data_IF_680295149355
#
_entry.id   IF_680295149355
#
_cell.length_a   1.000
_cell.length_b   1.000
_cell.length_c   1.000
_cell.angle_alpha   90.00
_cell.angle_beta   90.00
_cell.angle_gamma   90.00
#
_symmetry.space_group_name_H-M   'P 1'
#
loop_
_entity.id
_entity.type
_entity.pdbx_description
1 polymer ?
#
# COMPACT_ATOMS: atom_id res chain seq x y z
N UNK A 1 16.07 -7.68 48.34
CA UNK A 1 16.07 -7.88 46.81
C UNK A 1 17.41 -7.78 46.28
N UNK A 2 18.15 -6.82 47.02
CA UNK A 2 20.07 -6.34 46.24
C UNK A 2 20.55 -7.85 46.11
N UNK A 3 20.10 -8.63 47.35
CA UNK A 3 21.24 -10.30 46.98
C UNK A 3 20.65 -10.72 45.97
N UNK A 4 19.79 -10.78 45.46
CA UNK A 4 19.16 -12.24 44.52
C UNK A 4 19.60 -11.36 42.66
N UNK A 5 19.57 -9.81 43.27
CA UNK A 5 20.30 -8.74 41.82
C UNK A 5 21.34 -9.31 41.63
N UNK A 6 21.75 -8.66 42.69
CA UNK A 6 24.19 -9.66 42.32
C UNK A 6 23.67 -10.61 41.80
N UNK A 7 23.26 -12.21 42.62
CA UNK A 7 23.61 -13.29 42.31
C UNK A 7 23.06 -13.45 41.07
N UNK A 8 21.64 -13.07 40.37
CA UNK A 8 21.81 -13.42 38.95
C UNK A 8 21.69 -12.10 38.27
N UNK A 9 22.50 -11.17 38.12
CA UNK A 9 22.94 -10.30 37.31
C UNK A 9 23.78 -10.87 36.01
N UNK A 10 24.72 -11.81 35.89
CA UNK A 10 25.36 -12.79 34.98
C UNK A 10 23.84 -13.42 34.29
N UNK A 11 22.78 -13.71 34.53
CA UNK A 11 21.74 -14.76 34.26
C UNK A 11 20.98 -13.91 33.23
N UNK A 12 20.78 -12.46 34.09
CA UNK A 12 19.92 -11.09 33.43
C UNK A 12 20.70 -10.54 32.37
N UNK A 13 22.20 -10.46 32.14
CA UNK A 13 22.88 -10.27 30.86
C UNK A 13 23.34 -11.23 30.15
N UNK A 14 22.91 -12.85 30.11
CA UNK A 14 23.47 -13.51 28.91
C UNK A 14 21.80 -13.50 28.46
N UNK A 15 20.28 -13.16 29.19
CA UNK A 15 19.59 -12.85 28.62
C UNK A 15 18.78 -11.68 28.01
N UNK A 16 19.95 -10.29 27.79
CA UNK A 16 19.83 -9.05 28.08
C UNK A 16 18.45 -8.31 28.70
N UNK A 17 17.60 -8.80 29.53
CA UNK A 17 17.49 -8.76 30.85
C UNK A 17 17.56 -7.64 31.69
N UNK A 18 16.93 -6.62 32.56
CA UNK A 18 17.12 -6.13 33.49
C UNK A 18 17.43 -7.03 34.80
N UNK A 19 18.60 -6.44 36.02
CA UNK A 19 18.80 -7.18 36.94
C UNK A 19 17.78 -7.51 37.83
N UNK A 20 16.96 -6.18 38.02
CA UNK A 20 16.10 -5.94 39.17
C UNK A 20 14.29 -6.81 39.02
N UNK A 21 14.61 -6.78 37.62
CA UNK A 21 13.42 -7.71 36.85
C UNK A 21 12.97 -9.28 37.13
N UNK A 22 14.69 -9.81 36.93
CA UNK A 22 14.77 -10.67 37.46
C UNK A 22 14.93 -11.02 38.47
N UNK A 23 15.21 -10.22 39.79
CA UNK A 23 15.69 -10.33 40.87
C UNK A 23 13.87 -10.74 41.65
N UNK A 24 13.01 -9.49 40.93
CA UNK A 24 11.38 -9.38 41.39
C UNK A 24 11.19 -10.60 40.91
N UNK A 25 11.22 -11.32 39.88
CA UNK A 25 10.91 -12.84 39.87
C UNK A 25 11.87 -13.82 40.67
N UNK A 26 12.83 -14.18 41.19
CA UNK A 26 13.67 -14.68 41.86
C UNK A 26 12.65 -14.29 43.75
N UNK A 27 12.18 -13.39 43.46
CA UNK A 27 11.36 -13.12 45.16
C UNK A 27 10.50 -13.51 45.46
N UNK A 28 9.30 -13.67 44.08
CA UNK A 28 8.24 -14.38 43.84
C UNK A 28 8.12 -15.71 44.21
N UNK A 29 9.27 -16.63 43.67
CA UNK A 29 9.39 -17.70 43.62
C UNK A 29 9.97 -18.45 45.19
N UNK A 30 10.71 -17.49 45.92
CA UNK A 30 10.64 -17.54 47.10
C UNK A 30 9.61 -17.58 48.14
N UNK A 31 8.92 -16.50 47.85
CA UNK A 31 7.37 -16.80 48.63
C UNK A 31 6.28 -18.13 48.65
N UNK A 32 6.66 -18.84 47.47
CA UNK A 32 6.13 -20.28 47.09
C UNK A 32 5.87 -21.56 48.47
N UNK A 33 5.29 -21.83 48.94
CA UNK A 33 5.04 -22.49 49.89
C UNK A 33 6.20 -24.00 49.43
N UNK A 34 6.35 -24.20 48.14
CA UNK A 34 6.96 -25.46 47.43
C UNK A 34 8.20 -25.10 47.59
N UNK A 35 8.89 -23.45 47.76
CA UNK A 35 10.18 -23.13 47.34
C UNK A 35 10.88 -23.05 48.64
N UNK A 36 10.22 -23.20 49.72
CA UNK A 36 10.42 -22.92 51.28
C UNK A 36 10.41 -24.44 52.13
N UNK A 37 9.80 -25.14 51.64
CA UNK A 37 9.83 -26.60 52.11
C UNK A 37 10.85 -27.61 51.13
N UNK A 38 11.55 -27.26 49.90
CA UNK A 38 12.12 -27.66 49.40
C UNK A 38 13.52 -28.24 49.85
N UNK A 39 14.57 -29.69 49.82
CA UNK A 39 15.25 -29.91 50.58
C UNK A 39 16.78 -28.69 49.96
N UNK A 40 16.18 -28.07 48.51
CA UNK A 40 17.51 -27.44 47.88
C UNK A 40 16.68 -26.39 47.40
N UNK A 41 16.56 -25.19 48.45
CA UNK A 41 15.14 -23.96 47.68
C UNK A 41 16.39 -22.84 47.24
N UNK A 42 16.97 -22.87 46.70
CA UNK A 42 18.11 -21.99 45.82
C UNK A 42 18.17 -22.74 44.60
N UNK A 43 18.26 -24.16 44.86
CA UNK A 43 18.02 -24.56 43.35
C UNK A 43 16.84 -24.51 42.82
N UNK A 44 15.58 -24.57 43.40
CA UNK A 44 14.31 -24.23 43.08
C UNK A 44 14.16 -22.96 42.41
N UNK A 45 14.90 -21.64 43.14
CA UNK A 45 15.07 -20.38 42.79
C UNK A 45 15.52 -20.63 41.64
N UNK A 46 16.95 -20.83 41.57
CA UNK A 46 17.24 -20.93 40.37
C UNK A 46 17.22 -21.07 39.28
N UNK A 47 16.79 -22.40 39.14
CA UNK A 47 15.96 -23.10 37.88
C UNK A 47 14.60 -22.23 37.62
N UNK A 48 13.57 -21.77 38.49
CA UNK A 48 12.73 -21.04 38.06
C UNK A 48 13.07 -19.31 37.57
N UNK A 49 14.28 -19.08 38.06
CA UNK A 49 14.62 -17.82 37.52
C UNK A 49 15.12 -17.88 36.11
N UNK A 50 15.92 -18.88 35.54
CA UNK A 50 16.42 -19.43 34.67
C UNK A 50 15.42 -19.86 33.76
N UNK A 51 14.13 -20.85 33.96
CA UNK A 51 12.81 -20.46 33.24
C UNK A 51 12.25 -18.99 33.03
N UNK A 52 12.16 -18.44 33.65
CA UNK A 52 11.31 -17.00 33.72
C UNK A 52 12.15 -16.27 32.33
N UNK A 53 13.56 -16.25 32.72
CA UNK A 53 14.81 -15.34 31.37
C UNK A 53 14.03 -16.14 30.22
N UNK A 54 14.30 -17.42 30.27
CA UNK A 54 14.07 -18.19 28.97
C UNK A 54 12.51 -17.58 28.34
N UNK A 55 11.74 -17.66 29.32
CA UNK A 55 10.44 -17.09 28.48
C UNK A 55 10.00 -16.02 28.12
N UNK A 56 10.99 -15.15 29.36
CA UNK A 56 10.80 -13.60 29.01
C UNK A 56 11.57 -13.40 27.33
N UNK A 57 12.78 -13.53 27.00
CA UNK A 57 13.61 -13.75 25.97
C UNK A 57 12.50 -14.48 24.73
N UNK A 58 12.16 -15.45 24.53
CA UNK A 58 11.11 -16.16 23.58
C UNK A 58 10.28 -15.21 23.81
N UNK A 59 9.77 -14.26 24.84
CA UNK A 59 8.49 -13.51 24.55
C UNK A 59 8.80 -12.73 23.66
N UNK A 60 10.43 -11.80 23.94
CA UNK A 60 10.20 -10.59 23.13
C UNK A 60 10.57 -10.95 21.69
N UNK A 61 11.36 -12.18 21.41
CA UNK A 61 11.45 -12.57 20.23
C UNK A 61 10.56 -12.44 19.69
N UNK A 62 9.06 -12.69 20.28
CA UNK A 62 7.79 -13.23 19.30
C UNK A 62 6.99 -12.00 19.24
N UNK A 63 7.16 -11.04 19.87
CA UNK A 63 6.28 -9.85 20.24
C UNK A 63 4.93 -10.02 20.81
N UNK A 64 5.37 -11.51 22.05
CA UNK A 64 4.30 -11.39 22.53
C UNK A 64 4.52 -11.48 24.18
N UNK A 65 3.12 -11.87 25.32
CA UNK A 65 3.52 -12.02 26.48
C UNK A 65 4.25 -13.65 27.56
N UNK A 66 5.54 -13.55 28.38
CA UNK A 66 6.02 -14.71 28.83
C UNK A 66 5.04 -15.46 29.39
N UNK A 67 3.91 -14.95 29.95
CA UNK A 67 2.70 -15.73 30.35
C UNK A 67 1.99 -16.69 29.05
N UNK A 68 1.76 -16.35 28.13
CA UNK A 68 1.75 -16.35 27.06
C UNK A 68 2.38 -18.00 26.22
N UNK A 69 3.11 -17.48 26.31
CA UNK A 69 4.73 -18.43 26.44
C UNK A 69 4.94 -19.53 27.43
N UNK A 70 4.11 -19.56 28.46
CA UNK A 70 4.58 -20.49 29.25
C UNK A 70 3.57 -21.52 29.30
N UNK A 71 2.28 -21.26 28.50
CA UNK A 71 1.15 -21.90 28.61
C UNK A 71 0.71 -22.45 27.04
N UNK A 72 1.27 -22.62 26.04
CA UNK A 72 1.01 -22.39 24.86
C UNK A 72 1.98 -23.55 24.36
N UNK A 73 1.96 -24.57 24.43
CA UNK A 73 2.53 -26.02 23.65
C UNK A 73 2.40 -26.35 22.10
N UNK A 74 1.56 -25.06 21.92
CA UNK A 74 1.57 -24.72 20.11
C UNK A 74 2.69 -23.92 19.73
N UNK A 75 3.39 -23.11 20.86
CA UNK A 75 4.47 -22.10 20.04
C UNK A 75 5.73 -22.83 19.89
N UNK A 76 5.70 -23.96 20.22
CA UNK A 76 6.95 -25.10 19.71
C UNK A 76 7.24 -24.88 18.30
N UNK A 77 7.83 -24.86 17.39
CA UNK A 77 8.07 -24.32 16.09
C UNK A 77 8.30 -22.97 15.42
N UNK A 78 7.71 -22.29 16.10
CA UNK A 78 7.33 -20.73 15.72
C UNK A 78 8.92 -19.88 15.95
N UNK A 79 9.01 -19.17 14.75
CA UNK A 79 10.88 -18.21 14.65
C UNK A 79 10.26 -17.12 15.83
N UNK A 80 11.50 -16.69 15.72
CA UNK A 80 10.91 -14.87 16.18
C UNK A 80 10.79 -14.00 14.94
N UNK A 81 9.81 -13.00 15.53
CA UNK A 81 9.26 -11.92 14.65
C UNK A 81 10.47 -11.06 14.41
N UNK A 82 10.46 -11.12 12.70
CA UNK A 82 11.54 -10.75 12.11
C UNK A 82 10.95 -9.46 11.30
N UNK A 83 11.08 -8.70 11.12
CA UNK A 83 10.64 -7.38 10.54
C UNK A 83 10.99 -7.28 8.61
N UNK A 84 9.82 -7.58 7.92
CA UNK A 84 9.56 -7.74 6.61
C UNK A 84 10.96 -7.08 5.51
N UNK A 85 10.86 -6.18 5.77
CA UNK A 85 12.53 -5.07 5.70
C UNK A 85 13.80 -6.20 5.91
N UNK A 86 14.08 -6.68 7.11
CA UNK A 86 15.26 -7.50 7.01
C UNK A 86 15.45 -8.99 6.42
N UNK A 87 14.28 -9.27 5.82
CA UNK A 87 14.72 -10.60 4.66
C UNK A 87 14.61 -10.35 3.79
N UNK A 88 16.63 -10.84 3.20
CA UNK A 88 16.32 -10.81 1.77
C UNK A 88 15.25 -12.02 1.25
N UNK A 89 15.34 -11.77 -0.23
CA UNK A 89 14.15 -12.97 -1.30
C UNK A 89 13.02 -13.41 -0.31
N UNK A 90 11.73 -13.02 -0.24
CA UNK A 90 10.75 -13.06 0.05
C UNK A 90 9.96 -13.86 -0.27
N UNK A 91 10.12 -13.88 -2.01
CA UNK A 91 9.68 -14.94 -2.84
C UNK A 91 9.82 -16.44 -1.99
N UNK A 92 10.86 -16.25 -1.40
CA UNK A 92 11.59 -17.73 -1.09
C UNK A 92 10.32 -18.19 0.13
N UNK A 93 10.02 -17.47 1.16
CA UNK A 93 9.21 -17.37 2.07
C UNK A 93 7.30 -18.33 1.82
N UNK A 94 7.22 -17.70 1.13
CA UNK A 94 5.58 -17.74 0.71
C UNK A 94 5.14 -17.93 -0.61
N UNK A 95 4.34 -18.44 -1.64
CA UNK A 95 4.12 -17.87 -3.24
C UNK A 95 3.37 -17.24 -3.15
N UNK A 96 2.81 -16.33 -2.75
CA UNK A 96 2.10 -14.86 -2.24
C UNK A 96 3.14 -13.60 -2.76
N UNK A 97 4.65 -14.04 -2.36
CA UNK A 97 5.12 -12.96 -2.80
C UNK A 97 5.89 -13.07 -3.91
N UNK A 98 5.61 -14.14 -4.89
CA UNK A 98 5.78 -14.45 -6.50
C UNK A 98 5.33 -13.79 -7.30
N UNK A 99 6.12 -12.87 -7.96
CA UNK A 99 5.32 -11.97 -8.78
C UNK A 99 5.81 -12.69 -10.12
N UNK A 100 4.74 -12.96 -10.89
CA UNK A 100 5.50 -13.92 -12.25
C UNK A 100 5.03 -12.83 -13.13
N UNK A 101 6.06 -12.36 -13.66
CA UNK A 101 6.23 -11.39 -14.42
C UNK A 101 6.19 -12.14 -16.15
N UNK A 102 5.20 -12.49 -16.28
CA UNK A 102 4.81 -13.15 -18.06
C UNK A 102 3.33 -14.09 -17.84
N UNK A 103 2.82 -13.32 -17.94
CA UNK A 103 1.15 -13.68 -18.39
C UNK A 103 1.12 -13.08 -19.34
N UNK A 104 1.24 -13.07 -20.50
CA UNK A 104 1.13 -12.55 -22.22
C UNK A 104 0.07 -12.17 -22.02
N UNK A 105 -1.37 -12.73 -21.75
CA UNK A 105 -2.26 -11.46 -21.75
C UNK A 105 -2.34 -10.53 -20.74
N UNK A 106 -1.75 -10.14 -19.82
CA UNK A 106 -1.50 -9.34 -19.28
C UNK A 106 -0.81 -8.06 -20.30
N UNK A 107 0.47 -8.69 -20.60
CA UNK A 107 1.20 -7.71 -21.64
C UNK A 107 0.76 -7.50 -22.85
N UNK A 108 -0.40 -8.16 -23.61
CA UNK A 108 -1.37 -7.78 -24.63
C UNK A 108 -2.35 -6.53 -23.97
N UNK A 109 -2.77 -7.16 -23.26
CA UNK A 109 -3.76 -5.91 -22.20
C UNK A 109 -3.20 -4.57 -22.05
N UNK A 110 -2.03 -4.25 -21.63
CA UNK A 110 -0.86 -3.29 -21.59
C UNK A 110 -0.47 -2.35 -22.80
N UNK A 111 -0.05 -3.38 -23.51
CA UNK A 111 0.15 -2.49 -24.90
C UNK A 111 -0.89 -1.67 -25.52
N UNK A 112 -2.07 -2.54 -25.29
CA UNK A 112 -3.44 -1.91 -25.22
C UNK A 112 -3.93 -1.03 -25.20
N UNK A 113 -3.55 -0.80 -23.50
CA UNK A 113 -3.84 0.18 -22.49
C UNK A 113 -3.32 1.37 -23.47
N UNK A 114 -1.50 1.90 -23.05
CA UNK A 114 -0.45 2.38 -23.63
C UNK A 114 -0.56 2.69 -25.38
N UNK A 115 -1.39 1.79 -26.25
CA UNK A 115 -1.70 2.61 -27.64
C UNK A 115 -3.13 3.55 -27.38
N UNK A 116 -4.19 3.23 -26.26
CA UNK A 116 -5.09 3.96 -25.88
C UNK A 116 -5.40 5.54 -25.50
N UNK A 117 -3.87 5.49 -24.78
CA UNK A 117 -3.73 6.91 -23.90
C UNK A 117 -2.58 7.61 -24.72
N UNK A 118 -2.08 6.87 -25.58
CA UNK A 118 -1.15 7.23 -26.47
C UNK A 118 -2.25 8.09 -27.85
N UNK A 119 -2.96 7.37 -28.42
CA UNK A 119 -4.35 7.42 -29.27
C UNK A 119 -4.89 9.06 -28.67
N UNK A 120 -5.26 9.36 -26.96
CA UNK A 120 -5.84 10.27 -26.52
C UNK A 120 -4.67 11.40 -26.58
N UNK A 121 -3.83 11.06 -26.07
CA UNK A 121 -2.34 12.07 -26.29
C UNK A 121 -2.41 12.68 -27.57
N UNK A 122 -2.23 12.11 -28.66
CA UNK A 122 -2.40 12.52 -30.39
C UNK A 122 -3.57 13.29 -30.68
N UNK A 123 -5.02 13.22 -30.01
CA UNK A 123 -6.19 13.61 -30.25
C UNK A 123 -6.22 15.12 -29.94
N UNK A 124 -5.76 15.19 -28.53
CA UNK A 124 -5.18 16.80 -27.79
C UNK A 124 -4.14 17.45 -28.47
N UNK A 125 -3.27 16.79 -29.30
CA UNK A 125 -2.02 17.50 -29.43
C UNK A 125 -2.49 18.09 -30.84
N UNK A 126 -3.85 17.44 -31.96
CA UNK A 126 -3.94 17.75 -33.18
C UNK A 126 -5.20 19.10 -32.57
N UNK A 127 -5.56 19.06 -31.58
CA UNK A 127 -6.22 20.17 -31.04
C UNK A 127 -5.36 21.45 -30.39
N UNK A 128 -4.09 21.68 -30.41
CA UNK A 128 -3.15 22.18 -30.09
C UNK A 128 -2.85 22.70 -28.48
N UNK A 129 -2.92 21.20 -27.82
CA UNK A 129 -2.61 20.75 -26.58
C UNK A 129 -0.88 20.53 -26.39
N UNK A 130 0.02 20.93 -25.51
CA UNK A 130 1.29 20.25 -24.93
C UNK A 130 1.29 19.11 -24.75
N UNK A 131 1.54 17.96 -26.22
CA UNK A 131 1.29 16.44 -25.49
C UNK A 131 2.62 16.03 -24.39
N UNK A 132 3.15 16.39 -23.74
CA UNK A 132 3.67 16.17 -22.70
C UNK A 132 3.20 16.70 -21.40
N UNK A 133 2.16 17.60 -21.38
CA UNK A 133 1.30 18.14 -20.69
C UNK A 133 -0.15 16.99 -20.24
N UNK A 134 -0.65 16.76 -21.76
CA UNK A 134 -1.61 16.08 -21.70
C UNK A 134 -1.46 14.34 -21.80
N UNK A 135 0.03 13.86 -21.70
CA UNK A 135 0.64 12.62 -21.33
C UNK A 135 0.22 12.15 -19.53
N UNK A 136 1.09 13.09 -18.92
CA UNK A 136 1.02 13.15 -17.83
C UNK A 136 -0.56 13.78 -17.48
N UNK A 137 -1.54 14.07 -17.78
CA UNK A 137 -3.09 14.28 -17.50
C UNK A 137 -3.39 12.70 -17.29
N UNK A 138 -3.23 12.37 -18.86
CA UNK A 138 -4.07 11.16 -18.68
C UNK A 138 -3.29 9.53 -18.26
N UNK A 139 -2.24 9.71 -18.38
CA UNK A 139 -1.24 8.40 -17.54
C UNK A 139 -1.97 8.93 -15.86
N UNK A 140 -2.00 10.08 -15.26
CA UNK A 140 -2.60 10.51 -14.28
C UNK A 140 -3.98 9.59 -13.62
N UNK A 141 -5.11 10.08 -14.61
CA UNK A 141 -6.58 9.61 -15.29
C UNK A 141 -6.38 7.93 -14.84
N UNK A 142 -5.68 7.40 -16.14
CA UNK A 142 -5.29 5.80 -15.92
C UNK A 142 -4.90 5.27 -14.53
N UNK A 143 -4.02 5.93 -14.13
CA UNK A 143 -3.49 5.33 -12.52
C UNK A 143 -4.73 5.39 -11.44
N UNK A 144 -5.47 6.39 -11.20
CA UNK A 144 -6.48 6.58 -10.40
C UNK A 144 -7.83 5.92 -11.19
N UNK A 145 -8.03 5.32 -12.10
CA UNK A 145 -9.02 4.30 -12.46
C UNK A 145 -8.39 3.07 -12.12
N UNK A 146 -7.41 2.75 -12.16
CA UNK A 146 -6.87 1.06 -11.79
C UNK A 146 -7.12 1.03 -10.29
N UNK A 147 -7.42 2.09 -9.27
CA UNK A 147 -7.62 2.07 -7.91
C UNK A 147 -8.59 1.61 -8.32
N UNK A 148 -9.83 2.25 -8.72
CA UNK A 148 -11.14 2.65 -8.80
C UNK A 148 -12.26 1.55 -8.73
N UNK A 149 -13.23 0.98 -8.25
CA UNK A 149 -14.12 -0.26 -9.08
C UNK A 149 -15.31 0.31 -10.04
N UNK A 150 -15.44 2.03 -10.51
CA UNK A 150 -16.44 1.84 -10.70
C UNK A 150 -16.02 3.54 -11.66
N UNK A 151 -16.47 3.74 -13.37
CA UNK A 151 -16.29 4.65 -13.55
C UNK A 151 -16.83 6.12 -12.81
N UNK A 152 -18.15 5.79 -12.21
CA UNK A 152 -18.98 7.20 -11.35
C UNK A 152 -17.89 7.70 -10.64
N UNK A 153 -17.66 6.50 -9.81
CA UNK A 153 -16.28 7.12 -8.55
C UNK A 153 -15.26 7.57 -8.96
N UNK A 154 -14.54 7.04 -10.43
CA UNK A 154 -13.72 7.81 -11.25
C UNK A 154 -13.71 9.08 -11.05
N UNK A 155 -14.51 9.77 -11.71
CA UNK A 155 -14.93 10.86 -12.40
C UNK A 155 -14.87 12.03 -11.02
N UNK A 156 -15.64 11.07 -10.19
CA UNK A 156 -16.08 12.37 -9.23
C UNK A 156 -14.80 12.26 -8.25
N UNK A 157 -13.76 11.02 -8.04
CA UNK A 157 -12.66 11.19 -7.33
C UNK A 157 -12.05 12.12 -8.00
N UNK A 158 -11.57 12.06 -9.20
CA UNK A 158 -10.67 12.94 -9.98
C UNK A 158 -11.43 14.67 -9.95
N UNK A 159 -12.37 14.59 -10.54
CA UNK A 159 -12.93 15.74 -10.15
C UNK A 159 -12.87 16.59 -8.75
N UNK A 160 -12.65 15.77 -7.93
CA UNK A 160 -12.18 16.40 -6.44
C UNK A 160 -10.89 16.52 -6.12
N UNK A 161 -9.91 16.01 -6.95
CA UNK A 161 -8.33 16.54 -7.07
C UNK A 161 -7.96 17.58 -7.12
N UNK A 162 -7.30 18.75 -6.38
CA UNK A 162 -6.74 19.35 -6.82
C UNK A 162 -5.10 19.33 -6.55
N UNK A 163 -4.77 18.10 -6.16
CA UNK A 163 -3.47 18.48 -6.23
C UNK A 163 -2.40 18.33 -7.56
N UNK A 164 -2.35 17.41 -8.20
CA UNK A 164 -2.15 17.21 -9.35
C UNK A 164 -2.23 18.29 -10.73
N UNK A 165 -3.83 18.87 -10.63
CA UNK A 165 -3.53 19.72 -11.46
C UNK A 165 -3.13 21.20 -11.35
N UNK A 166 -2.75 21.44 -10.20
CA UNK A 166 -2.10 22.54 -9.51
C UNK A 166 -0.62 22.07 -9.83
N UNK A 167 -0.24 21.01 -9.44
CA UNK A 167 1.28 20.69 -10.08
C UNK A 167 1.79 20.97 -11.70
N UNK A 168 0.88 20.64 -12.23
CA UNK A 168 0.59 20.18 -13.52
C UNK A 168 0.06 22.03 -14.17
N UNK A 169 0.07 22.80 -12.85
CA UNK A 169 -0.48 24.10 -13.27
C UNK A 169 -1.29 24.52 -14.79
N UNK A 170 -2.61 23.63 -14.10
CA UNK A 170 -3.79 23.55 -15.02
C UNK A 170 -4.72 23.96 -14.29
N UNK A 171 -5.71 25.39 -15.21
CA UNK A 171 -6.52 25.86 -14.31
C UNK A 171 -7.70 25.06 -14.09
N UNK A 172 -8.52 25.14 -12.97
CA UNK A 172 -9.68 24.17 -12.68
C UNK A 172 -10.81 23.52 -13.77
N UNK A 173 -10.87 25.00 -14.23
CA UNK A 173 -11.97 24.38 -15.52
C UNK A 173 -11.40 23.91 -16.73
N UNK A 174 -10.19 24.18 -17.01
CA UNK A 174 -9.04 23.03 -18.33
C UNK A 174 -9.25 21.47 -17.71
N UNK A 175 -8.91 21.36 -16.16
CA UNK A 175 -8.91 19.97 -15.73
C UNK A 175 -9.98 19.26 -16.13
N UNK A 176 -11.42 20.20 -15.13
CA UNK A 176 -12.83 19.24 -15.55
C UNK A 176 -13.28 19.25 -17.01
N UNK A 177 -12.49 20.38 -17.75
CA UNK A 177 -13.26 19.84 -19.26
C UNK A 177 -11.95 18.87 -19.83
N UNK A 178 -10.88 18.71 -19.70
CA UNK A 178 -10.50 17.37 -20.08
C UNK A 178 -11.13 15.66 -19.08
N UNK A 179 -11.10 16.35 -18.07
CA UNK A 179 -11.80 14.59 -17.16
C UNK A 179 -13.51 14.46 -17.78
N UNK A 180 -14.00 15.47 -18.61
CA UNK A 180 -15.32 15.50 -18.81
C UNK A 180 -15.13 14.95 -20.47
N UNK A 181 -14.12 15.42 -21.09
CA UNK A 181 -14.03 14.47 -22.70
C UNK A 181 -13.35 13.38 -22.60
N UNK A 182 -12.74 13.41 -22.07
CA UNK A 182 -11.67 11.65 -21.75
C UNK A 182 -12.92 10.58 -21.31
N UNK A 183 -13.70 10.62 -19.89
CA UNK A 183 -14.02 10.01 -19.46
C UNK A 183 -15.59 9.89 -19.30
N UNK A 184 -16.39 11.03 -20.17
CA UNK A 184 -17.33 11.72 -20.88
C UNK A 184 -18.01 11.67 -19.38
N UNK A 185 -19.67 11.40 -20.30
CA UNK A 185 -20.80 12.31 -18.51
C UNK A 185 -21.00 11.23 -17.56
N UNK A 186 -20.78 11.56 -16.69
CA UNK A 186 -20.97 10.59 -15.71
C UNK A 186 -22.90 10.48 -15.30
N UNK A 187 -23.55 10.87 -15.72
CA UNK A 187 -25.03 11.06 -16.25
C UNK A 187 -25.65 9.91 -16.81
N UNK A 188 -26.53 8.59 -16.12
CA UNK A 188 -26.80 7.22 -16.89
C UNK A 188 -27.84 7.52 -18.66
N UNK A 189 -27.98 8.92 -18.26
CA UNK A 189 -29.15 9.56 -19.57
C UNK A 189 -28.07 9.66 -20.96
N UNK A 190 -27.23 9.62 -20.72
CA UNK A 190 -26.00 9.97 -21.96
C UNK A 190 -25.09 8.74 -22.31
N UNK A 191 -25.37 7.61 -21.20
CA UNK A 191 -24.91 6.73 -21.87
C UNK A 191 -24.94 5.79 -23.02
N UNK A 192 -24.00 5.60 -24.70
CA UNK A 192 -24.26 5.31 -25.47
C UNK A 192 -24.19 6.29 -26.70
N UNK A 193 -24.00 7.32 -26.06
CA UNK A 193 -24.07 8.88 -26.71
C UNK A 193 -22.87 9.13 -26.83
N UNK A 194 -22.12 9.90 -28.06
CA UNK A 194 -20.22 10.59 -28.08
C UNK A 194 -20.45 11.45 -26.48
N UNK A 195 -20.89 12.05 -25.72
CA UNK A 195 -21.30 13.09 -25.09
C UNK A 195 -20.91 12.21 -23.86
N UNK A 196 -21.49 11.37 -23.50
CA UNK A 196 -21.71 10.27 -22.67
C UNK A 196 -20.48 8.95 -22.23
N UNK A 197 -20.47 8.74 -23.41
CA UNK A 197 -19.22 7.86 -23.48
C UNK A 197 -17.13 8.36 -23.05
N UNK A 198 -17.54 9.05 -23.46
CA UNK A 198 -16.03 9.98 -23.58
C UNK A 198 -14.89 9.15 -24.51
N UNK A 199 -13.64 9.81 -24.43
CA UNK A 199 -12.43 9.31 -25.81
C UNK A 199 -12.18 7.97 -25.50
N UNK A 200 -12.10 7.54 -24.06
CA UNK A 200 -11.31 6.16 -23.48
C UNK A 200 -12.03 5.11 -24.14
N UNK A 201 -13.60 5.56 -24.00
CA UNK A 201 -14.87 4.45 -23.88
C UNK A 201 -15.30 3.81 -25.33
N UNK A 202 -14.84 4.98 -26.40
CA UNK A 202 -14.77 5.50 -27.80
C UNK A 202 -13.84 4.67 -28.25
N UNK A 203 -12.88 5.19 -27.91
CA UNK A 203 -11.03 4.19 -28.81
C UNK A 203 -11.78 2.46 -28.14
N UNK A 204 -11.92 2.62 -26.85
CA UNK A 204 -11.47 0.81 -26.20
C UNK A 204 -13.51 0.24 -27.20
N UNK A 205 -14.35 1.00 -27.70
CA UNK A 205 -15.27 -0.04 -28.80
C UNK A 205 -14.89 -0.17 -29.83
N UNK A 206 -13.62 0.68 -30.16
CA UNK A 206 -12.92 0.51 -31.52
C UNK A 206 -13.34 1.65 -32.45
N UNK A 207 -13.80 2.89 -32.15
CA UNK A 207 -13.44 3.98 -32.85
C UNK A 207 -12.02 4.44 -33.25
N UNK A 208 -11.86 4.62 -34.65
CA UNK A 208 -10.90 5.32 -35.22
C UNK A 208 -10.34 6.63 -34.49
N UNK A 209 -8.98 6.92 -34.49
CA UNK A 209 -8.74 8.17 -34.39
C UNK A 209 -8.61 9.27 -35.21
N UNK A 210 -8.91 8.78 -36.19
CA UNK A 210 -9.26 9.45 -37.78
C UNK A 210 -10.46 10.43 -36.91
N UNK A 211 -11.73 9.39 -37.16
CA UNK A 211 -13.24 9.66 -36.91
C UNK A 211 -13.48 10.35 -35.82
N UNK A 212 -12.48 10.15 -34.43
CA UNK A 212 -12.67 11.29 -33.53
C UNK A 212 -12.19 12.77 -34.04
N UNK A 213 -11.11 12.51 -34.67
CA UNK A 213 -10.91 13.99 -35.39
C UNK A 213 -11.45 14.55 -36.28
N UNK A 214 -12.35 14.01 -36.88
CA UNK A 214 -13.43 14.44 -38.29
C UNK A 214 -14.60 14.90 -37.46
N UNK A 215 -15.19 14.39 -36.00
CA UNK A 215 -16.05 15.08 -34.84
C UNK A 215 -15.60 16.42 -34.65
N UNK A 216 -16.24 17.11 -35.41
CA UNK A 216 -16.12 19.00 -35.57
C UNK A 216 -16.39 19.17 -33.65
N UNK A 217 -17.28 18.59 -32.97
CA UNK A 217 -18.11 18.96 -31.58
C UNK A 217 -16.82 18.67 -30.76
N UNK A 218 -16.35 17.36 -30.84
CA UNK A 218 -15.63 17.15 -29.83
C UNK A 218 -14.19 17.53 -30.34
N UNK A 219 -13.75 17.92 -31.17
CA UNK A 219 -12.28 18.91 -31.76
C UNK A 219 -12.96 20.36 -30.63
N UNK A 220 -13.96 21.03 -31.15
CA UNK A 220 -14.24 22.67 -30.63
C UNK A 220 -13.88 22.01 -28.97
N UNK A 221 -14.52 21.28 -28.16
CA UNK A 221 -14.80 20.85 -26.77
C UNK A 221 -12.91 21.02 -26.13
N UNK A 222 -12.05 19.95 -27.08
CA UNK A 222 -10.71 20.08 -26.73
C UNK A 222 -10.13 21.53 -26.99
N UNK A 223 -10.47 21.95 -27.95
CA UNK A 223 -9.71 23.42 -28.41
C UNK A 223 -10.50 24.33 -27.22
N UNK A 224 -11.82 24.49 -26.88
CA UNK A 224 -11.81 25.38 -26.15
C UNK A 224 -11.53 24.97 -24.44
N UNK A 225 -11.17 23.61 -24.04
CA UNK A 225 -10.48 23.30 -22.70
C UNK A 225 -8.99 24.06 -22.68
N UNK A 226 -8.37 23.94 -23.38
CA UNK A 226 -6.92 24.20 -23.60
C UNK A 226 -6.42 25.51 -22.81
N UNK A 227 -5.48 25.35 -21.95
CA UNK A 227 -5.29 26.53 -21.09
C UNK A 227 -4.39 27.41 -21.28
N UNK A 228 -3.64 27.22 -22.80
CA UNK A 228 -3.01 28.13 -23.04
C UNK A 228 -3.56 29.36 -24.10
N UNK A 229 -5.07 29.31 -24.34
CA UNK A 229 -5.73 30.01 -25.33
C UNK A 229 -6.86 31.41 -23.98
N UNK A 230 -6.34 31.31 -22.84
CA UNK A 230 -6.85 32.05 -21.72
C UNK A 230 -5.64 33.13 -21.20
N UNK A 231 -4.71 33.52 -21.75
CA UNK A 231 -3.91 34.34 -21.42
C UNK A 231 -3.72 35.46 -22.36
N UNK A 232 -4.77 36.34 -22.58
CA UNK A 232 -5.08 37.50 -23.60
C UNK A 232 -5.90 38.70 -22.51
N UNK A 233 -5.61 39.81 -22.03
CA UNK A 233 -5.57 40.57 -20.69
C UNK A 233 -7.45 40.49 -20.73
#
# INVERSE_FOLDING_TARGET
MRYTATKYQPLARKHGLDAWEVASAAFEVMLAPSTRNAGHPWAVVTRAVQITCHAETRASGMLTSASKVRHTARIIGFHDAVRFAERERLADYHPAFTHYDGDPDESEHEARVAALLSATVALFESAGWDAALVAECVEHVAYRLADLSSRQRGVEVLRRDRGIPTLLEIPPRSWSALLRIVLGHPDPKHMGTPIGDGVLLRLLNGETLDALRDDEALMKMIRAANPDKGTVP
#
